data_IF_678755942490
#
_entry.id   IF_678755942490
#
_cell.length_a   1.000
_cell.length_b   1.000
_cell.length_c   1.000
_cell.angle_alpha   90.00
_cell.angle_beta   90.00
_cell.angle_gamma   90.00
#
_symmetry.space_group_name_H-M   'P 1'
#
loop_
_entity.id
_entity.type
_entity.pdbx_description
1 polymer ?
#
# COMPACT_ATOMS: atom_id res chain seq x y z
N UNK A 1 -1.19 30.92 2.66
CA UNK A 1 -1.26 29.39 2.76
C UNK A 1 -1.41 28.91 1.48
N UNK A 2 -1.42 29.62 0.49
CA UNK A 2 -1.29 28.72 -1.07
C UNK A 2 -0.15 28.39 -1.92
N UNK A 3 0.76 28.90 -0.81
CA UNK A 3 2.32 28.39 -1.28
C UNK A 3 3.03 27.21 -0.87
N UNK A 4 2.10 26.68 0.10
CA UNK A 4 2.40 25.78 0.22
C UNK A 4 1.84 24.11 -0.54
N UNK A 5 1.19 24.70 -0.94
CA UNK A 5 0.38 23.59 -2.02
C UNK A 5 1.22 23.65 -3.68
N UNK A 6 2.06 24.43 -4.06
CA UNK A 6 2.95 24.46 -5.25
C UNK A 6 3.51 23.60 -5.32
N UNK A 7 4.47 22.99 -4.46
CA UNK A 7 5.04 21.44 -4.77
C UNK A 7 3.79 20.52 -5.12
N UNK A 8 3.17 20.14 -4.39
CA UNK A 8 1.91 18.75 -4.85
C UNK A 8 1.14 18.91 -5.79
N UNK A 9 0.92 20.59 -6.42
CA UNK A 9 0.57 20.78 -7.98
C UNK A 9 1.93 20.46 -9.22
N UNK A 10 2.91 20.67 -8.80
CA UNK A 10 3.80 19.95 -9.83
C UNK A 10 4.09 18.34 -9.50
N UNK A 11 3.67 17.74 -8.70
CA UNK A 11 3.73 16.63 -8.58
C UNK A 11 2.56 16.14 -9.62
N UNK A 12 1.46 16.55 -9.25
CA UNK A 12 0.08 16.57 -10.09
C UNK A 12 0.16 16.62 -11.39
N UNK A 13 0.75 17.94 -12.01
CA UNK A 13 0.93 17.93 -13.43
C UNK A 13 2.40 17.27 -13.78
N UNK A 14 3.29 16.65 -13.47
CA UNK A 14 4.24 15.56 -14.07
C UNK A 14 3.32 14.74 -14.17
N UNK A 15 2.12 14.25 -13.72
CA UNK A 15 2.04 13.14 -13.66
C UNK A 15 1.15 12.58 -15.40
N UNK A 16 0.58 13.84 -15.70
CA UNK A 16 0.17 13.95 -17.33
C UNK A 16 0.69 13.57 -18.17
N UNK A 17 2.06 13.57 -18.71
CA UNK A 17 3.30 13.31 -19.20
C UNK A 17 4.35 12.24 -19.08
N UNK A 18 3.95 11.65 -17.89
CA UNK A 18 5.34 9.94 -17.79
C UNK A 18 4.88 8.90 -18.31
N UNK A 19 5.50 8.84 -19.09
CA UNK A 19 5.49 7.31 -19.47
C UNK A 19 5.16 6.41 -18.49
N UNK A 20 4.22 5.18 -18.90
CA UNK A 20 3.76 4.57 -18.17
C UNK A 20 4.53 2.76 -18.12
N UNK A 21 5.26 2.71 -17.41
CA UNK A 21 6.08 1.52 -16.81
C UNK A 21 5.45 0.67 -16.55
N UNK A 22 4.64 0.77 -15.78
CA UNK A 22 3.92 -0.17 -14.42
C UNK A 22 2.18 -0.48 -14.53
N UNK A 23 1.77 -1.42 -13.84
CA UNK A 23 0.37 -1.62 -14.66
C UNK A 23 -1.13 -0.89 -13.15
N UNK A 24 -2.13 -0.55 -13.35
CA UNK A 24 -2.61 -0.11 -12.27
C UNK A 24 -2.71 0.10 -11.11
N UNK A 25 -2.69 -1.60 -10.52
CA UNK A 25 -2.59 -2.40 -9.19
C UNK A 25 -1.33 -1.56 -8.58
N UNK A 26 0.15 -1.57 -9.58
CA UNK A 26 1.35 -1.17 -9.06
C UNK A 26 1.24 0.01 -8.95
N UNK A 27 0.73 1.13 -9.66
CA UNK A 27 0.79 2.55 -9.00
C UNK A 27 -0.19 3.00 -7.82
N UNK A 28 -0.81 2.05 -7.49
CA UNK A 28 -1.67 2.10 -6.03
C UNK A 28 -1.10 2.12 -5.00
N UNK A 29 0.05 0.98 -5.15
CA UNK A 29 0.94 0.80 -3.90
C UNK A 29 1.67 2.15 -3.99
N UNK A 30 2.71 2.54 -4.81
CA UNK A 30 3.39 3.80 -4.49
C UNK A 30 3.03 5.15 -4.72
N UNK A 31 1.61 5.53 -5.30
CA UNK A 31 1.25 6.65 -5.49
C UNK A 31 0.01 6.72 -4.49
N UNK A 32 -0.85 6.20 -4.21
CA UNK A 32 -2.58 6.03 -3.92
C UNK A 32 -2.01 6.05 -2.15
N UNK A 33 -1.31 4.81 -1.95
CA UNK A 33 -1.07 4.38 -0.56
C UNK A 33 0.14 5.06 0.16
N UNK A 34 1.42 5.64 -0.93
CA UNK A 34 2.40 6.48 -0.20
C UNK A 34 1.30 7.89 0.38
N UNK A 35 0.80 8.57 -1.17
CA UNK A 35 0.18 9.74 -0.18
C UNK A 35 -0.61 9.67 0.72
N UNK A 36 -1.58 8.63 0.70
CA UNK A 36 -2.17 8.96 2.14
C UNK A 36 -1.92 8.18 3.38
N UNK A 37 -0.35 7.98 3.04
CA UNK A 37 -0.13 7.16 4.77
C UNK A 37 1.01 8.51 4.82
N UNK A 38 1.16 9.34 4.31
CA UNK A 38 2.22 10.79 4.45
C UNK A 38 1.23 11.54 4.77
N UNK A 39 -0.08 12.09 4.23
CA UNK A 39 -1.00 12.54 4.52
C UNK A 39 -1.41 12.29 5.93
N UNK A 40 -1.80 11.02 6.21
CA UNK A 40 -2.05 10.33 7.48
C UNK A 40 -1.06 11.18 8.84
N UNK A 41 -0.04 10.73 8.09
CA UNK A 41 1.14 11.10 9.33
C UNK A 41 1.68 12.44 9.58
N UNK A 42 1.13 13.01 8.37
CA UNK A 42 1.21 14.69 8.49
C UNK A 42 0.03 15.07 9.41
N UNK A 43 -1.09 14.46 8.93
CA UNK A 43 -2.29 15.19 10.09
C UNK A 43 -2.32 14.63 11.56
N UNK A 44 -1.26 13.31 11.86
CA UNK A 44 -1.61 13.04 13.14
C UNK A 44 -0.40 13.68 13.89
N UNK A 45 0.72 14.27 13.28
CA UNK A 45 1.43 15.02 13.68
C UNK A 45 1.39 16.20 13.84
N UNK A 46 0.46 16.84 12.83
CA UNK A 46 -0.26 17.76 13.39
C UNK A 46 -1.21 18.10 14.49
N UNK A 47 -1.94 17.50 14.55
CA UNK A 47 -2.63 16.73 16.43
C UNK A 47 -1.19 16.95 17.35
N UNK A 48 -0.69 16.33 17.30
CA UNK A 48 0.41 15.77 18.60
C UNK A 48 1.26 17.08 18.63
N UNK A 49 1.57 17.89 17.69
CA UNK A 49 2.52 18.79 18.19
C UNK A 49 1.80 20.46 18.40
N UNK A 50 0.58 21.17 17.49
CA UNK A 50 -0.09 21.65 17.78
C UNK A 50 -1.68 21.57 18.43
N UNK A 51 -1.67 20.62 18.95
CA UNK A 51 -2.90 20.47 19.64
C UNK A 51 -2.28 20.00 20.84
N UNK A 52 -3.96 19.46 21.71
CA UNK A 52 -3.69 18.48 23.09
C UNK A 52 -3.69 17.35 22.78
N UNK A 53 -2.46 17.03 23.11
CA UNK A 53 -2.56 15.17 22.38
C UNK A 53 -3.26 14.33 23.72
N UNK A 54 -3.15 14.79 24.95
CA UNK A 54 -3.69 14.00 26.16
C UNK A 54 -4.17 15.50 27.04
N UNK A 55 -5.46 14.92 27.87
CA UNK A 55 -5.87 16.06 28.85
C UNK A 55 -6.11 15.24 30.13
N UNK A 56 -5.54 15.54 31.12
CA UNK A 56 -5.64 14.65 32.39
C UNK A 56 -6.50 15.51 33.60
N UNK A 57 -7.07 14.42 34.07
CA UNK A 57 -8.13 15.54 35.13
C UNK A 57 -7.05 16.02 36.37
N UNK A 58 -7.55 17.29 36.43
CA UNK A 58 -6.89 18.01 36.86
C UNK A 58 -6.56 17.55 38.93
N UNK A 59 -5.51 17.74 39.52
CA UNK A 59 -5.71 17.34 40.69
C UNK A 59 -4.70 18.59 41.51
N UNK A 60 -5.10 18.94 42.98
CA UNK A 60 -4.86 19.66 43.60
C UNK A 60 -3.35 19.50 44.00
N UNK A 61 -2.99 20.49 44.12
CA UNK A 61 -1.36 20.56 44.03
C UNK A 61 -0.56 20.16 42.60
N UNK A 62 -0.86 19.98 41.88
CA UNK A 62 -0.13 19.69 40.55
C UNK A 62 -0.48 20.33 39.32
N UNK A 63 0.40 20.94 38.43
CA UNK A 63 0.08 21.43 37.39
C UNK A 63 -0.62 20.54 36.13
N UNK A 64 -1.72 21.05 35.49
CA UNK A 64 -2.13 20.38 34.89
C UNK A 64 -1.38 19.89 33.26
N UNK A 65 -0.41 20.91 33.20
CA UNK A 65 0.64 21.08 31.98
C UNK A 65 1.83 19.68 32.17
N UNK A 66 2.43 19.94 33.97
CA UNK A 66 3.31 18.82 34.46
C UNK A 66 2.53 17.26 34.28
N UNK A 67 1.44 17.36 34.77
CA UNK A 67 1.06 16.00 34.67
C UNK A 67 0.92 15.33 33.67
N UNK A 68 0.05 16.38 32.44
CA UNK A 68 -0.31 16.22 30.74
C UNK A 68 0.78 15.70 30.33
N UNK A 69 2.39 16.18 30.39
CA UNK A 69 3.52 16.06 29.94
C UNK A 69 4.12 14.67 30.43
N UNK A 70 4.04 14.36 32.18
CA UNK A 70 4.71 12.92 32.80
C UNK A 70 3.93 12.03 31.44
N UNK A 71 1.95 12.38 32.12
CA UNK A 71 1.35 10.74 31.39
C UNK A 71 1.70 10.51 30.00
N UNK A 72 2.26 11.78 28.91
CA UNK A 72 1.91 11.31 27.61
C UNK A 72 3.60 10.44 27.73
N UNK A 73 4.56 11.08 28.62
CA UNK A 73 5.79 10.06 28.53
C UNK A 73 5.78 8.82 28.71
N UNK A 74 5.24 8.84 29.74
CA UNK A 74 5.09 7.42 30.85
C UNK A 74 4.37 6.38 29.90
N UNK A 75 3.32 6.96 29.35
CA UNK A 75 1.88 6.02 28.33
C UNK A 75 0.82 5.78 29.74
N UNK A 76 -0.34 5.57 29.08
CA UNK A 76 -1.29 5.76 30.05
C UNK A 76 -1.52 3.88 29.97
N UNK A 77 -2.60 3.54 30.88
CA UNK A 77 -3.09 2.21 31.35
C UNK A 77 -4.72 1.75 30.69
N UNK A 78 -5.21 1.10 30.25
CA UNK A 78 -6.47 0.17 30.58
C UNK A 78 -6.69 -1.02 31.28
N UNK A 79 -7.77 -1.37 32.52
CA UNK A 79 -7.79 -2.30 32.99
C UNK A 79 -8.48 -3.76 32.09
N UNK A 80 -7.98 -4.87 32.28
CA UNK A 80 -8.94 -5.96 31.15
C UNK A 80 -9.78 -6.46 31.66
N UNK A 81 -10.35 -6.28 33.13
CA UNK A 81 -11.43 -6.75 33.91
C UNK A 81 -12.64 -5.51 33.76
N UNK A 82 -12.63 -3.93 33.72
CA UNK A 82 -13.16 -3.39 33.08
C UNK A 82 -13.90 -3.03 32.15
N UNK A 83 -12.77 -3.75 31.01
CA UNK A 83 -13.88 -4.08 29.56
C UNK A 83 -15.05 -4.82 29.58
N UNK A 84 -15.27 -5.73 31.07
CA UNK A 84 -16.66 -6.60 30.80
C UNK A 84 -17.55 -6.01 32.23
N UNK A 85 -17.24 -4.60 32.37
CA UNK A 85 -18.20 -3.81 33.41
C UNK A 85 -18.85 -3.65 33.44
N UNK A 86 -20.31 -2.90 33.69
CA UNK A 86 -21.56 -2.26 33.27
C UNK A 86 -20.95 -0.92 33.10
N UNK A 87 -20.79 -0.01 32.61
CA UNK A 87 -20.79 1.62 32.18
C UNK A 87 -21.74 2.26 33.40
N UNK A 88 -21.44 2.89 33.84
CA UNK A 88 -22.89 3.79 34.37
C UNK A 88 -22.99 3.61 35.84
N UNK A 89 -23.12 2.00 36.20
CA UNK A 89 -22.78 0.93 37.44
C UNK A 89 -21.88 0.38 37.63
N UNK A 90 -20.80 0.02 37.58
CA UNK A 90 -19.81 -0.56 38.14
C UNK A 90 -18.62 0.03 37.21
N UNK A 91 -18.63 1.09 36.51
CA UNK A 91 -16.81 1.67 35.92
C UNK A 91 -17.84 2.58 35.47
N UNK A 92 -17.34 4.01 35.37
CA UNK A 92 -17.18 5.74 35.02
C UNK A 92 -17.14 5.28 33.28
N UNK A 93 -16.09 4.77 32.60
CA UNK A 93 -15.41 4.09 31.23
C UNK A 93 -14.98 2.69 30.85
N UNK A 94 -15.49 2.29 29.71
CA UNK A 94 -15.07 0.91 29.78
C UNK A 94 -13.64 1.44 29.22
N UNK A 95 -12.88 0.40 29.95
CA UNK A 95 -11.34 -0.03 29.79
C UNK A 95 -10.40 0.81 31.30
N UNK A 96 -11.73 1.68 32.27
CA UNK A 96 -11.21 2.33 33.58
C UNK A 96 -11.71 1.75 34.57
N UNK A 97 -10.97 1.28 35.36
CA UNK A 97 -11.39 0.72 36.81
C UNK A 97 -10.71 1.16 38.12
N UNK A 98 -11.72 1.29 39.07
CA UNK A 98 -11.38 2.01 40.32
C UNK A 98 -9.74 1.22 40.63
N UNK A 99 -9.08 2.84 40.84
CA UNK A 99 -8.15 2.52 41.70
C UNK A 99 -7.33 1.25 42.48
N UNK A 100 -7.06 0.09 42.20
CA UNK A 100 -6.66 -1.13 43.09
C UNK A 100 -5.36 -0.35 43.74
N UNK A 101 -6.08 0.07 45.09
CA UNK A 101 -4.93 0.43 46.39
C UNK A 101 -4.20 -0.87 46.72
N UNK A 102 -2.74 -0.33 46.22
CA UNK A 102 -2.34 -1.79 46.93
C UNK A 102 -2.10 -1.40 48.32
N UNK A 103 -2.43 -2.73 48.71
CA UNK A 103 -2.73 -2.30 50.32
C UNK A 103 -3.59 -3.82 50.76
N UNK A 104 -4.51 -4.10 50.40
CA UNK A 104 -5.11 -4.81 50.96
C UNK A 104 -5.09 -6.22 49.86
N UNK A 105 -4.35 -6.96 49.87
CA UNK A 105 -4.53 -8.29 49.52
C UNK A 105 -5.26 -9.27 50.02
N UNK A 106 -6.63 -9.13 49.92
CA UNK A 106 -7.58 -9.88 49.68
C UNK A 106 -7.46 -11.12 49.33
N UNK A 107 -6.91 -12.41 49.85
CA UNK A 107 -7.07 -13.43 49.29
C UNK A 107 -8.07 -14.40 48.13
N UNK A 108 -8.03 -13.83 46.84
CA UNK A 108 -8.50 -14.45 46.20
C UNK A 108 -9.31 -13.28 44.59
N UNK A 109 -8.59 -11.94 44.73
CA UNK A 109 -8.82 -11.74 43.48
C UNK A 109 -7.52 -11.39 42.16
N UNK A 110 -7.45 -12.39 41.15
CA UNK A 110 -6.82 -12.40 40.15
C UNK A 110 -6.42 -10.72 40.06
N UNK A 111 -5.41 -10.46 39.96
CA UNK A 111 -4.66 -9.39 39.45
C UNK A 111 -5.13 -8.97 38.39
N UNK A 112 -5.99 -7.64 38.37
CA UNK A 112 -6.33 -7.59 36.71
C UNK A 112 -5.33 -6.79 35.79
N UNK A 113 -5.43 -7.75 34.93
CA UNK A 113 -4.03 -7.46 33.76
C UNK A 113 -4.33 -6.12 32.88
N UNK A 114 -3.05 -5.45 33.52
CA UNK A 114 -2.89 -3.93 32.94
C UNK A 114 -2.50 -3.63 31.39
N UNK A 115 -3.04 -3.20 30.74
CA UNK A 115 -3.09 -2.91 28.80
C UNK A 115 -2.06 -1.41 28.93
N UNK A 116 -1.03 -1.54 28.58
CA UNK A 116 0.04 -0.23 28.99
C UNK A 116 0.10 0.37 27.13
N UNK A 117 -0.82 1.46 27.22
CA UNK A 117 -0.54 2.30 25.88
C UNK A 117 0.34 3.44 25.72
N UNK A 118 1.18 2.98 24.91
CA UNK A 118 2.50 3.90 24.50
C UNK A 118 2.39 4.20 23.07
N UNK A 119 1.98 3.47 22.49
CA UNK A 119 1.68 3.38 20.91
C UNK A 119 1.73 4.84 20.47
N UNK A 120 0.75 5.54 20.44
CA UNK A 120 0.38 6.88 20.10
C UNK A 120 1.18 7.94 20.28
N UNK A 121 2.56 7.39 20.81
CA UNK A 121 3.83 8.85 20.33
C UNK A 121 4.58 8.25 19.14
N UNK A 122 4.23 6.99 18.85
CA UNK A 122 4.97 6.73 17.03
C UNK A 122 4.10 6.42 15.88
N UNK A 123 2.80 6.65 16.20
CA UNK A 123 1.97 5.84 15.08
C UNK A 123 2.59 7.01 13.99
N UNK A 124 2.93 8.50 13.94
CA UNK A 124 3.32 9.21 12.93
C UNK A 124 5.00 8.59 12.34
N UNK A 125 5.68 8.31 13.21
CA UNK A 125 6.91 7.64 12.30
C UNK A 125 7.01 6.23 11.78
N UNK A 126 5.51 5.41 12.50
CA UNK A 126 5.31 4.19 11.78
C UNK A 126 4.33 4.43 10.73
N UNK A 127 3.35 5.09 10.43
CA UNK A 127 2.71 5.38 9.14
C UNK A 127 4.17 6.16 8.10
N UNK A 128 5.31 6.86 8.70
CA UNK A 128 6.06 7.51 7.53
C UNK A 128 7.04 6.54 7.09
N UNK A 129 7.39 5.83 8.00
CA UNK A 129 8.00 4.38 7.66
C UNK A 129 7.50 3.46 6.54
N UNK A 130 6.40 3.15 7.08
CA UNK A 130 5.02 2.08 5.65
C UNK A 130 5.27 3.18 4.40
N UNK A 131 5.17 3.91 4.40
CA UNK A 131 5.23 5.10 3.25
C UNK A 131 6.48 4.56 2.34
N UNK A 132 7.42 4.62 3.22
CA UNK A 132 9.04 4.13 2.48
C UNK A 132 8.96 3.31 1.91
N UNK A 133 8.57 2.32 2.75
CA UNK A 133 8.83 0.93 2.21
C UNK A 133 7.60 0.73 0.86
N UNK A 134 6.71 1.07 1.05
CA UNK A 134 5.51 1.16 -0.17
C UNK A 134 6.35 1.92 -1.46
N UNK A 135 6.96 2.66 -1.43
CA UNK A 135 7.92 3.45 -2.36
C UNK A 135 8.95 2.32 -3.09
N UNK A 136 9.46 1.43 -1.89
CA UNK A 136 10.62 0.71 -2.82
C UNK A 136 10.45 -0.11 -3.74
N UNK A 137 9.43 -0.95 -4.15
CA UNK A 137 9.39 -1.75 -4.96
C UNK A 137 9.08 -0.83 -6.07
N UNK A 138 8.20 0.63 -6.36
CA UNK A 138 8.69 1.44 -7.78
C UNK A 138 9.90 1.62 -7.71
N UNK A 139 10.94 1.94 -6.65
CA UNK A 139 11.74 2.59 -6.98
C UNK A 139 13.14 1.69 -7.75
N UNK A 140 12.83 0.45 -7.40
CA UNK A 140 13.74 -0.96 -7.82
C UNK A 140 13.47 -1.15 -9.16
N UNK A 141 11.87 -1.10 -9.07
CA UNK A 141 11.35 -1.80 -10.76
C UNK A 141 11.93 -0.52 -11.73
N UNK A 142 11.71 0.68 -11.51
CA UNK A 142 12.13 2.25 -12.34
C UNK A 142 13.34 2.18 -12.43
N UNK A 143 14.69 1.75 -11.26
CA UNK A 143 16.21 1.57 -11.29
C UNK A 143 16.33 0.10 -12.26
N UNK A 144 15.56 -0.64 -12.31
CA UNK A 144 15.85 -1.79 -13.53
C UNK A 144 15.40 -1.89 -14.81
N UNK A 145 14.66 -0.53 -15.26
CA UNK A 145 13.79 -0.71 -16.06
C UNK A 145 14.48 0.50 -17.44
N UNK A 146 15.54 1.57 -15.88
CA UNK A 146 16.71 2.05 -16.45
C UNK A 146 16.13 3.70 -17.82
N UNK A 147 14.82 3.66 -17.74
CA UNK A 147 14.01 4.56 -18.50
C UNK A 147 14.56 4.26 -20.48
N UNK A 148 15.04 2.89 -20.48
CA UNK A 148 14.34 2.18 -21.66
C UNK A 148 13.29 2.78 -22.00
N UNK A 149 11.51 2.31 -21.65
CA UNK A 149 10.50 2.31 -22.19
C UNK A 149 10.70 4.20 -22.93
N UNK A 150 11.02 5.69 -21.55
CA UNK A 150 10.76 6.36 -22.13
C UNK A 150 11.49 6.86 -23.25
N UNK A 151 12.76 6.14 -23.72
CA UNK A 151 14.09 6.41 -24.80
C UNK A 151 13.53 5.68 -25.91
N UNK A 152 12.33 4.69 -25.96
CA UNK A 152 12.23 3.97 -26.99
C UNK A 152 10.45 5.12 -27.58
N UNK A 153 9.78 5.32 -26.56
CA UNK A 153 8.43 5.99 -27.16
C UNK A 153 8.82 7.21 -27.45
N UNK A 154 10.07 8.24 -27.33
CA UNK A 154 10.21 9.45 -27.48
C UNK A 154 8.77 10.09 -27.89
N UNK A 155 9.08 10.84 -29.36
CA UNK A 155 7.91 11.50 -29.63
C UNK A 155 6.84 10.72 -30.54
N UNK A 156 7.01 9.38 -30.39
CA UNK A 156 5.69 8.47 -31.26
C UNK A 156 4.36 8.56 -30.05
N UNK A 157 4.50 8.79 -29.19
CA UNK A 157 3.45 9.11 -28.18
C UNK A 157 2.56 10.17 -28.72
N UNK A 158 3.19 11.29 -29.40
CA UNK A 158 2.34 12.24 -30.39
C UNK A 158 1.39 12.01 -31.06
N UNK A 159 -0.17 12.19 -30.86
CA UNK A 159 -1.20 11.88 -31.80
C UNK A 159 -0.65 13.03 -33.19
N UNK A 160 0.02 13.72 -33.63
CA UNK A 160 0.49 14.32 -35.09
C UNK A 160 1.94 13.97 -35.06
N UNK A 161 2.24 13.91 -35.88
CA UNK A 161 3.68 13.85 -36.77
C UNK A 161 3.83 14.05 -38.07
N UNK A 162 4.79 14.28 -38.65
CA UNK A 162 5.08 14.49 -40.24
C UNK A 162 5.17 13.23 -40.94
N UNK A 163 4.71 12.11 -41.52
CA UNK A 163 4.93 11.39 -42.01
C UNK A 163 6.67 10.72 -42.39
N UNK A 164 7.15 12.34 -42.53
CA UNK A 164 8.57 11.66 -42.60
C UNK A 164 9.77 11.04 -41.66
N UNK A 165 9.38 11.83 -40.27
CA UNK A 165 9.91 11.97 -39.21
C UNK A 165 9.11 10.60 -38.82
N UNK A 166 7.65 10.21 -38.99
CA UNK A 166 7.34 9.25 -38.42
C UNK A 166 7.38 7.85 -39.11
N UNK A 167 7.95 8.06 -40.08
CA UNK A 167 8.86 6.71 -40.90
C UNK A 167 10.33 6.31 -40.72
N UNK A 168 10.91 7.52 -39.82
CA UNK A 168 12.26 7.57 -39.72
C UNK A 168 12.21 6.75 -38.55
N UNK A 169 11.38 7.30 -37.46
CA UNK A 169 11.26 6.42 -35.89
C UNK A 169 10.73 5.11 -35.91
N UNK A 170 10.33 5.06 -36.78
CA UNK A 170 9.56 3.72 -37.00
C UNK A 170 10.74 2.77 -37.52
N UNK A 171 10.76 2.99 -38.27
CA UNK A 171 12.56 2.11 -38.69
C UNK A 171 13.76 2.08 -37.75
N UNK A 172 13.77 3.29 -36.70
CA UNK A 172 14.67 3.02 -36.16
C UNK A 172 14.60 1.81 -34.92
N UNK A 173 13.27 2.17 -34.63
CA UNK A 173 12.49 1.54 -33.23
C UNK A 173 12.67 -0.11 -33.81
N UNK A 174 11.88 -0.28 -34.99
CA UNK A 174 12.42 -1.62 -35.42
C UNK A 174 13.61 -2.05 -35.64
N UNK A 175 14.72 -1.13 -36.34
CA UNK A 175 15.79 -1.83 -36.42
C UNK A 175 16.22 -2.02 -34.84
N UNK A 176 15.83 -1.32 -33.79
CA UNK A 176 16.48 -1.48 -32.18
C UNK A 176 15.83 -2.51 -31.79
N UNK A 177 14.65 -2.87 -32.03
CA UNK A 177 13.94 -4.20 -31.69
C UNK A 177 14.19 -5.84 -31.84
N UNK A 178 14.64 -5.64 -33.38
CA UNK A 178 15.56 -6.63 -33.87
C UNK A 178 16.90 -6.92 -33.72
N UNK A 179 18.12 -6.06 -33.08
CA UNK A 179 19.47 -5.72 -32.98
C UNK A 179 18.94 -6.28 -31.26
N UNK A 180 18.05 -6.18 -30.43
CA UNK A 180 17.83 -5.89 -29.23
C UNK A 180 17.63 -7.94 -28.89
N UNK A 181 16.42 -8.38 -29.63
CA UNK A 181 16.13 -9.75 -29.63
C UNK A 181 17.62 -10.77 -30.01
N UNK A 182 17.94 -10.28 -31.14
CA UNK A 182 19.41 -10.93 -31.36
C UNK A 182 20.28 -11.29 -30.08
N UNK A 183 20.42 -10.09 -29.52
CA UNK A 183 21.35 -10.46 -28.47
C UNK A 183 20.87 -10.49 -26.96
N UNK A 184 19.58 -10.92 -26.90
CA UNK A 184 18.85 -11.06 -25.73
C UNK A 184 17.99 -10.14 -24.51
N UNK A 185 18.71 -9.13 -24.91
CA UNK A 185 18.94 -7.69 -24.12
C UNK A 185 17.60 -7.24 -22.98
N UNK A 186 16.47 -7.80 -23.96
CA UNK A 186 15.29 -7.68 -22.55
C UNK A 186 14.57 -8.69 -21.74
N UNK A 187 15.48 -9.94 -22.03
CA UNK A 187 15.06 -10.95 -21.30
C UNK A 187 15.10 -10.93 -19.84
N UNK A 188 16.25 -9.81 -18.77
CA UNK A 188 15.81 -9.37 -17.66
C UNK A 188 14.68 -9.03 -17.20
N UNK A 189 13.89 -8.31 -18.37
CA UNK A 189 13.26 -7.04 -17.57
C UNK A 189 11.57 -7.52 -17.26
N UNK A 190 11.26 -8.85 -17.92
CA UNK A 190 9.93 -9.59 -17.13
C UNK A 190 10.23 -10.19 -16.22
N UNK A 191 11.18 -10.92 -16.21
CA UNK A 191 11.62 -11.30 -14.39
C UNK A 191 11.79 -10.07 -13.32
N UNK A 192 12.44 -8.75 -13.63
CA UNK A 192 12.77 -8.02 -12.24
C UNK A 192 11.48 -7.65 -12.01
N UNK A 193 10.30 -7.08 -13.51
CA UNK A 193 9.12 -6.83 -13.44
C UNK A 193 8.27 -7.82 -12.18
N UNK A 194 7.83 -8.79 -12.36
CA UNK A 194 7.68 -9.84 -11.42
C UNK A 194 8.26 -9.95 -10.29
N UNK A 195 9.26 -10.14 -10.29
CA UNK A 195 9.94 -9.66 -8.85
C UNK A 195 9.82 -8.50 -8.39
N UNK A 196 9.50 -7.66 -8.44
CA UNK A 196 8.65 -6.24 -7.97
C UNK A 196 7.04 -6.18 -7.86
N UNK A 197 6.30 -7.19 -8.48
CA UNK A 197 5.72 -7.43 -8.07
C UNK A 197 4.92 -8.13 -6.84
N UNK A 198 5.75 -9.30 -6.88
CA UNK A 198 6.34 -10.31 -5.93
C UNK A 198 6.33 -9.30 -4.22
N UNK A 199 7.52 -8.41 -4.52
CA UNK A 199 7.57 -7.50 -3.26
C UNK A 199 6.75 -6.45 -2.66
N UNK A 200 5.64 -6.31 -3.83
CA UNK A 200 4.85 -5.33 -3.72
C UNK A 200 3.48 -6.22 -2.71
N UNK A 201 3.21 -7.98 -2.98
CA UNK A 201 2.34 -8.68 -2.79
C UNK A 201 3.08 -9.00 -0.89
N UNK A 202 4.41 -9.16 -0.71
CA UNK A 202 4.78 -9.62 0.31
C UNK A 202 4.95 -8.06 1.10
N UNK A 203 4.80 -7.10 0.97
CA UNK A 203 5.01 -5.71 1.67
C UNK A 203 4.07 -5.39 2.02
N UNK A 204 2.65 -5.37 1.26
CA UNK A 204 1.25 -5.72 2.27
C UNK A 204 1.34 -6.16 3.59
N UNK A 205 1.44 -7.62 3.19
CA UNK A 205 1.55 -8.97 4.33
C UNK A 205 2.70 -8.12 5.48
N UNK A 206 3.57 -7.94 5.20
CA UNK A 206 4.75 -7.33 5.91
C UNK A 206 4.00 -6.01 6.92
N UNK A 207 3.69 -5.03 6.25
CA UNK A 207 3.04 -3.77 6.58
C UNK A 207 1.71 -4.39 7.58
N UNK A 208 1.22 -5.07 7.24
CA UNK A 208 -0.44 -5.16 8.38
C UNK A 208 0.53 -5.90 9.26
N UNK A 209 1.48 -7.04 9.60
CA UNK A 209 1.78 -7.70 10.51
C UNK A 209 2.98 -6.60 11.62
N UNK A 210 3.41 -5.96 10.74
CA UNK A 210 4.42 -4.77 11.62
C UNK A 210 2.97 -3.79 12.31
N UNK A 211 2.12 -3.54 11.52
CA UNK A 211 1.13 -2.78 12.57
C UNK A 211 0.11 -3.55 13.54
N UNK A 212 0.28 -4.70 13.04
CA UNK A 212 -0.57 -5.73 14.54
C UNK A 212 0.62 -5.90 15.82
N UNK A 213 2.10 -5.97 15.23
CA UNK A 213 2.88 -5.94 16.88
C UNK A 213 3.05 -5.07 17.12
N UNK A 214 2.58 -3.36 16.54
CA UNK A 214 2.34 -2.03 16.80
C UNK A 214 1.86 -1.80 18.01
N UNK A 215 0.55 -2.60 17.62
CA UNK A 215 -0.80 -2.53 18.44
C UNK A 215 -1.08 -3.61 19.41
N UNK A 216 -0.24 -4.20 19.74
CA UNK A 216 -0.30 -5.46 20.46
C UNK A 216 -1.08 -6.58 20.13
N UNK A 217 -0.84 -7.04 18.77
CA UNK A 217 -1.66 -8.32 18.22
C UNK A 217 -3.39 -8.09 17.82
N UNK A 218 -3.54 -6.67 17.77
CA UNK A 218 -5.50 -6.22 17.64
C UNK A 218 -5.65 -5.45 16.35
N UNK A 219 -4.64 -5.55 15.16
CA UNK A 219 -4.98 -4.59 13.89
C UNK A 219 -5.09 -6.05 12.97
N UNK A 220 -4.96 -7.17 13.09
CA UNK A 220 -5.66 -8.26 11.98
C UNK A 220 -7.09 -8.22 11.99
N UNK A 221 -7.32 -8.10 13.22
CA UNK A 221 -9.14 -8.59 13.59
C UNK A 221 -9.59 -7.69 13.49
N UNK A 222 -9.15 -6.25 13.42
CA UNK A 222 -9.81 -5.22 14.12
C UNK A 222 -10.88 -4.61 13.49
N UNK A 223 -10.49 -4.49 11.78
CA UNK A 223 -11.89 -4.24 10.84
C UNK A 223 -12.98 -5.08 11.00
N UNK A 224 -12.57 -6.25 10.68
CA UNK A 224 -13.64 -7.69 11.54
C UNK A 224 -14.49 -7.22 12.27
N UNK A 225 -14.11 -7.31 13.92
CA UNK A 225 -14.61 -6.87 14.80
C UNK A 225 -15.46 -5.76 14.93
N UNK A 226 -14.75 -4.86 13.89
CA UNK A 226 -15.77 -3.27 13.94
C UNK A 226 -17.24 -3.86 13.04
N UNK A 227 -16.85 -4.49 11.84
CA UNK A 227 -18.00 -4.83 10.73
C UNK A 227 -19.06 -5.72 11.63
N UNK A 228 -18.68 -6.78 12.21
CA UNK A 228 -19.45 -7.43 12.86
C UNK A 228 -20.35 -6.53 14.06
N UNK A 229 -19.62 -5.58 14.91
CA UNK A 229 -20.60 -5.11 15.99
C UNK A 229 -21.36 -4.44 15.32
N UNK A 230 -21.22 -3.36 14.25
CA UNK A 230 -22.10 -2.53 13.63
C UNK A 230 -23.21 -3.50 12.94
N UNK A 231 -22.68 -4.99 12.68
CA UNK A 231 -24.50 -5.26 12.24
C UNK A 231 -24.85 -6.30 12.88
N UNK A 232 -24.43 -5.99 14.34
CA UNK A 232 -24.99 -6.55 15.59
C UNK A 232 -26.00 -5.84 16.45
N UNK A 233 -25.79 -4.44 16.34
CA UNK A 233 -26.24 -3.13 16.98
C UNK A 233 -27.35 -2.51 16.55
N UNK A 234 -27.54 -3.00 15.25
CA UNK A 234 -28.50 -2.85 14.14
C UNK A 234 -29.78 -4.11 14.61
N UNK A 235 -29.61 -5.07 15.41
CA UNK A 235 -30.55 -6.05 16.12
C UNK A 235 -31.08 -5.73 17.17
N UNK A 236 -30.41 -4.64 18.39
CA UNK A 236 -31.02 -5.00 19.46
C UNK A 236 -30.69 -3.63 20.38
N UNK A 237 -31.49 -2.55 19.94
CA UNK A 237 -31.17 -1.24 20.62
C UNK A 237 -31.27 -0.88 22.31
N UNK A 238 -31.33 -1.86 23.23
CA UNK A 238 -31.97 -1.93 24.20
C UNK A 238 -30.72 -1.65 25.47
N UNK A 239 -29.29 -1.62 25.28
CA UNK A 239 -27.89 -1.51 25.68
C UNK A 239 -26.91 -1.12 24.95
N UNK A 240 -26.62 -0.38 26.34
CA UNK A 240 -25.62 1.16 26.19
C UNK A 240 -24.76 0.21 25.36
N UNK A 241 -24.17 1.27 24.27
CA UNK A 241 -23.64 0.81 23.03
C UNK A 241 -21.96 1.15 23.13
N UNK A 242 -21.72 1.17 23.80
CA UNK A 242 -20.67 1.77 24.53
C UNK A 242 -20.14 0.51 25.48
N UNK A 243 -20.50 -0.56 25.84
CA UNK A 243 -19.77 -1.95 26.71
C UNK A 243 -18.95 -2.72 25.74
N UNK A 244 -19.13 -2.74 24.47
CA UNK A 244 -18.24 -3.53 23.92
C UNK A 244 -17.93 -2.66 22.19
N UNK A 245 -17.16 -1.75 22.33
CA UNK A 245 -16.45 -0.75 20.80
C UNK A 245 -15.03 -1.66 20.45
N UNK A 246 -15.04 -2.16 19.45
CA UNK A 246 -13.36 -3.11 19.33
C UNK A 246 -12.81 -1.56 19.19
N UNK A 247 -13.03 -0.73 18.15
CA UNK A 247 -12.85 1.23 18.62
C UNK A 247 -11.64 1.40 19.37
N UNK A 248 -13.18 1.29 20.66
CA UNK A 248 -12.13 1.86 21.86
C UNK A 248 -11.78 0.78 22.35
N UNK A 249 -11.55 -0.84 22.03
CA UNK A 249 -10.26 -1.69 22.77
C UNK A 249 -9.53 -1.43 22.17
N UNK A 250 -8.96 -1.31 20.89
CA UNK A 250 -7.68 -0.93 20.23
C UNK A 250 -6.86 0.38 20.79
N UNK A 251 -7.94 1.84 20.04
CA UNK A 251 -7.98 3.01 20.74
C UNK A 251 -8.63 3.83 21.86
N UNK A 252 -8.26 3.79 23.10
CA UNK A 252 -8.77 4.13 24.04
C UNK A 252 -8.47 5.35 24.19
N UNK A 253 -10.15 5.93 24.35
CA UNK A 253 -10.12 7.89 24.04
C UNK A 253 -10.38 8.21 25.71
N UNK A 254 -10.17 7.36 26.53
CA UNK A 254 -10.18 7.64 28.05
C UNK A 254 -9.47 6.70 28.68
N UNK A 255 -8.38 6.83 29.43
CA UNK A 255 -7.55 5.67 30.17
C UNK A 255 -7.31 6.31 31.42
N UNK A 256 -6.06 5.60 32.15
CA UNK A 256 -5.51 6.08 33.42
C UNK A 256 -4.45 6.06 33.55
N UNK A 257 -3.49 6.94 34.34
CA UNK A 257 -2.49 7.28 33.90
C UNK A 257 -1.73 7.16 36.16
N UNK A 258 -0.95 6.70 35.97
CA UNK A 258 -0.29 6.53 37.70
C UNK A 258 0.86 7.65 37.44
N UNK A 259 0.92 8.19 38.30
CA UNK A 259 1.43 9.59 39.24
C UNK A 259 2.67 9.50 39.99
N UNK A 260 4.08 9.03 39.96
CA UNK A 260 4.03 9.10 41.66
C UNK A 260 5.24 10.21 41.58
N UNK A 261 4.64 10.61 43.20
CA UNK A 261 5.23 12.17 43.96
C UNK A 261 5.87 11.34 45.34
N UNK A 262 6.79 12.16 45.90
CA UNK A 262 7.12 11.93 47.23
C UNK A 262 5.90 13.14 48.04
N UNK A 263 5.41 12.23 48.94
CA UNK A 263 4.91 12.48 50.29
C UNK A 263 5.69 13.01 51.49
N UNK A 264 5.19 13.77 52.65
CA UNK A 264 5.67 14.61 53.36
C UNK A 264 6.66 14.14 53.88
N UNK A 265 6.60 13.08 54.60
CA UNK A 265 6.98 11.78 54.98
C UNK A 265 8.31 11.17 54.32
N UNK A 266 8.63 11.63 52.85
CA UNK A 266 9.26 10.93 52.44
C UNK A 266 9.12 9.56 51.51
N UNK A 267 8.48 8.85 51.87
CA UNK A 267 7.23 8.05 51.22
C UNK A 267 6.86 8.12 49.28
N UNK A 268 6.53 7.25 48.64
CA UNK A 268 5.89 7.27 47.41
C UNK A 268 4.77 7.02 47.89
N UNK A 269 3.87 8.41 46.88
CA UNK A 269 2.49 8.12 46.70
C UNK A 269 2.24 8.17 45.43
N UNK A 270 1.11 7.05 45.19
CA UNK A 270 0.98 7.02 43.40
C UNK A 270 -0.31 7.63 43.52
N UNK A 271 -0.29 8.52 42.31
CA UNK A 271 -1.49 8.93 42.06
C UNK A 271 -2.24 8.31 40.88
N UNK A 272 -3.71 8.15 41.34
CA UNK A 272 -4.64 7.71 39.77
C UNK A 272 -5.20 9.14 39.36
N UNK A 273 -4.87 9.20 37.88
CA UNK A 273 -5.77 10.21 37.28
C UNK A 273 -6.26 9.35 35.78
N UNK A 274 -7.47 10.09 35.68
CA UNK A 274 -8.00 9.77 34.14
C UNK A 274 -7.61 11.25 33.11
N UNK A 275 -7.58 10.45 32.09
CA UNK A 275 -7.12 11.04 30.62
C UNK A 275 -7.61 10.92 29.78
N UNK A 276 -8.04 12.26 28.86
CA UNK A 276 -8.80 11.88 27.98
C UNK A 276 -7.60 11.86 27.01
N UNK A 277 -7.57 10.97 25.70
CA UNK A 277 -6.58 11.24 24.49
C UNK A 277 -6.90 11.11 22.79
N UNK A 278 -7.56 13.04 22.60
CA UNK A 278 -8.63 12.90 21.61
C UNK A 278 -7.29 12.90 20.16
N UNK A 279 -5.89 12.45 20.61
CA UNK A 279 -5.17 11.91 19.31
C UNK A 279 -5.47 10.51 19.11
N UNK A 280 -6.42 9.87 19.68
CA UNK A 280 -6.65 8.34 19.53
C UNK A 280 -8.26 8.04 18.67
N UNK A 281 -9.01 9.53 18.58
CA UNK A 281 -10.12 9.88 17.78
C UNK A 281 -9.38 9.26 16.17
N UNK A 282 -8.27 10.25 15.91
CA UNK A 282 -7.79 10.50 14.93
C UNK A 282 -7.40 8.70 14.31
N UNK A 283 -6.51 8.44 15.16
CA UNK A 283 -6.25 6.76 15.36
C UNK A 283 -6.53 5.91 14.54
N UNK A 284 -8.17 5.43 15.84
CA UNK A 284 -9.13 4.71 15.29
C UNK A 284 -9.95 4.64 13.67
N UNK A 285 -9.63 6.10 13.18
CA UNK A 285 -10.40 6.40 11.94
C UNK A 285 -9.11 5.95 10.90
N UNK A 286 -8.16 6.70 11.09
CA UNK A 286 -7.03 6.27 10.21
C UNK A 286 -6.62 5.09 9.99
N UNK A 287 -6.54 4.06 11.02
CA UNK A 287 -6.21 3.02 11.16
C UNK A 287 -7.35 1.85 10.58
N UNK A 288 -8.37 2.10 10.84
CA UNK A 288 -9.82 1.31 10.36
C UNK A 288 -9.67 1.64 8.32
N UNK A 289 -9.62 3.11 8.37
CA UNK A 289 -9.37 3.05 6.61
C UNK A 289 -7.90 2.07 6.42
N UNK A 290 -7.36 2.22 6.95
CA UNK A 290 -5.78 1.84 6.44
C UNK A 290 -6.19 0.31 6.56
N UNK A 291 -6.99 -0.28 7.51
CA UNK A 291 -7.13 -2.17 7.55
C UNK A 291 -8.03 -2.13 6.42
N UNK A 292 -9.21 -1.55 5.92
CA UNK A 292 -9.94 -1.74 4.63
C UNK A 292 -8.85 -1.82 2.99
N UNK A 293 -8.25 -0.77 3.23
CA UNK A 293 -7.27 -0.61 1.95
C UNK A 293 -5.64 -1.26 1.41
N UNK A 294 -5.84 -1.75 3.19
CA UNK A 294 -4.83 -3.05 3.02
C UNK A 294 -5.20 -4.42 2.75
N UNK A 295 -6.52 -5.04 3.00
CA UNK A 295 -7.13 -5.95 2.87
C UNK A 295 -7.97 -5.68 1.19
N UNK A 296 -8.24 -4.48 0.67
CA UNK A 296 -8.55 -4.20 -0.40
C UNK A 296 -6.84 -4.76 -1.46
N UNK A 297 -6.09 -3.90 -1.23
CA UNK A 297 -4.56 -3.92 -2.20
C UNK A 297 -4.41 -5.25 -1.52
N UNK A 298 -3.82 -6.08 -0.90
CA UNK A 298 -3.82 -7.62 -0.73
C UNK A 298 -4.82 -8.25 -1.63
N UNK A 299 -5.97 -8.41 -2.33
CA UNK A 299 -6.39 -8.95 -2.95
C UNK A 299 -5.72 -8.43 -4.35
N UNK A 300 -6.30 -7.23 -4.86
CA UNK A 300 -5.93 -6.63 -6.22
C UNK A 300 -4.38 -7.07 -6.48
N UNK A 301 -3.27 -7.28 -5.32
CA UNK A 301 -1.99 -7.35 -5.55
C UNK A 301 -1.53 -8.72 -5.89
N UNK A 302 -2.51 -9.48 -5.46
CA UNK A 302 -2.90 -11.44 -5.54
C UNK A 302 -3.15 -11.44 -6.72
N UNK A 303 -4.18 -10.65 -7.22
CA UNK A 303 -5.08 -10.83 -8.74
C UNK A 303 -4.24 -10.61 -9.70
N UNK A 304 -3.73 -9.40 -9.73
CA UNK A 304 -2.81 -8.70 -10.58
C UNK A 304 -1.45 -9.55 -10.82
N UNK A 305 -0.73 -10.42 -9.60
CA UNK A 305 0.38 -11.11 -9.94
C UNK A 305 0.12 -12.70 -10.76
N UNK A 306 -1.33 -12.90 -10.28
CA UNK A 306 -1.65 -13.98 -11.19
C UNK A 306 -2.04 -13.54 -12.55
N UNK A 307 -2.30 -12.89 -13.02
CA UNK A 307 -3.00 -12.47 -14.09
C UNK A 307 -1.34 -12.29 -15.02
N UNK A 308 -0.72 -11.85 -14.28
CA UNK A 308 0.71 -11.36 -15.03
C UNK A 308 1.49 -12.61 -15.36
N UNK A 309 1.69 -13.12 -14.23
CA UNK A 309 2.07 -14.99 -14.82
C UNK A 309 1.30 -15.49 -16.11
N UNK A 310 -0.07 -15.67 -15.75
CA UNK A 310 -0.76 -16.32 -16.61
C UNK A 310 -0.84 -15.87 -17.72
N UNK A 311 -0.56 -14.36 -18.35
CA UNK A 311 -0.28 -13.65 -19.69
C UNK A 311 1.15 -13.62 -19.62
N UNK A 312 2.16 -13.70 -18.92
CA UNK A 312 3.28 -13.89 -19.66
C UNK A 312 4.35 -15.40 -19.09
N UNK A 313 3.42 -16.44 -19.58
CA UNK A 313 3.74 -18.09 -18.96
C UNK A 313 2.99 -18.85 -19.87
N UNK A 314 1.89 -18.64 -19.54
CA UNK A 314 0.94 -19.51 -19.60
C UNK A 314 0.12 -19.11 -20.91
N UNK A 315 -0.13 -18.35 -21.59
CA UNK A 315 -0.67 -17.41 -22.68
C UNK A 315 0.47 -17.63 -24.03
N UNK A 316 1.57 -17.27 -23.73
CA UNK A 316 3.05 -17.49 -25.05
C UNK A 316 2.85 -19.15 -25.13
N UNK A 317 3.20 -19.83 -24.09
CA UNK A 317 3.16 -21.36 -24.31
C UNK A 317 1.77 -22.23 -24.95
N UNK A 318 0.42 -21.64 -24.67
CA UNK A 318 -0.55 -21.68 -25.09
C UNK A 318 -0.74 -22.00 -26.59
N UNK A 319 -0.22 -20.43 -27.24
CA UNK A 319 0.24 -19.71 -28.26
C UNK A 319 1.01 -20.56 -29.22
N UNK A 320 2.21 -21.17 -28.51
CA UNK A 320 3.36 -21.90 -29.13
C UNK A 320 2.46 -23.77 -29.70
N UNK A 321 2.30 -24.08 -28.25
CA UNK A 321 0.85 -25.31 -28.90
C UNK A 321 0.16 -24.84 -29.97
N UNK A 322 -1.02 -23.84 -29.59
CA UNK A 322 -1.68 -23.92 -30.60
C UNK A 322 -1.22 -23.86 -31.96
N UNK A 323 -0.34 -23.58 -32.31
CA UNK A 323 0.19 -22.88 -33.27
C UNK A 323 1.13 -24.08 -34.22
N UNK A 324 1.39 -24.99 -33.34
CA UNK A 324 2.36 -26.29 -33.40
C UNK A 324 1.10 -27.39 -34.01
N UNK A 325 0.05 -26.79 -33.34
CA UNK A 325 -1.45 -27.74 -33.82
C UNK A 325 -1.63 -27.34 -35.24
N UNK A 326 -2.07 -25.81 -35.78
CA UNK A 326 -2.63 -25.65 -36.98
C UNK A 326 -1.81 -25.86 -37.72
N UNK A 327 -0.34 -25.70 -37.64
CA UNK A 327 0.53 -26.04 -38.92
C UNK A 327 0.36 -27.50 -39.59
N UNK A 328 0.39 -28.32 -38.29
CA UNK A 328 0.24 -29.51 -38.66
C UNK A 328 -0.90 -30.12 -39.26
N UNK A 329 -1.88 -29.01 -39.73
CA UNK A 329 -3.23 -29.37 -40.19
C UNK A 329 -4.05 -28.23 -41.57
N UNK A 330 -2.63 -28.12 -42.37
CA UNK A 330 -3.15 -27.13 -43.64
C UNK A 330 -2.71 -25.87 -43.82
N UNK A 331 -1.41 -25.95 -45.13
CA UNK A 331 -1.65 -24.93 -46.14
C UNK A 331 -3.02 -24.46 -46.64
N UNK A 332 -3.21 -23.27 -46.21
CA UNK A 332 -4.37 -22.71 -46.46
C UNK A 332 -4.63 -21.51 -45.85
N UNK A 333 -4.79 -20.49 -46.51
CA UNK A 333 -4.84 -18.70 -46.09
C UNK A 333 -4.41 -18.46 -44.57
N UNK A 334 -3.97 -17.17 -44.64
CA UNK A 334 -3.20 -16.26 -44.27
C UNK A 334 -4.48 -15.49 -43.95
N UNK A 335 -5.09 -15.60 -42.76
CA UNK A 335 -6.25 -14.44 -42.11
C UNK A 335 -5.36 -13.64 -41.00
N UNK A 336 -5.43 -12.46 -40.95
CA UNK A 336 -5.13 -12.16 -40.18
C UNK A 336 -6.22 -11.71 -39.15
N UNK A 337 -6.27 -12.50 -38.06
CA UNK A 337 -7.46 -12.60 -36.69
C UNK A 337 -7.42 -11.73 -36.31
N UNK A 338 -8.02 -10.56 -35.74
CA UNK A 338 -8.17 -9.42 -35.33
C UNK A 338 -6.64 -9.13 -34.09
N UNK A 339 -5.84 -7.97 -34.26
CA UNK A 339 -5.59 -7.48 -33.94
C UNK A 339 -4.35 -8.50 -33.13
N UNK A 340 -3.96 -9.67 -32.97
CA UNK A 340 -3.10 -10.04 -31.66
C UNK A 340 -2.07 -10.38 -32.75
N UNK A 341 -0.79 -9.86 -33.17
CA UNK A 341 -0.17 -10.25 -33.58
C UNK A 341 0.77 -11.50 -33.01
N UNK A 342 0.81 -12.54 -34.29
CA UNK A 342 0.82 -13.90 -33.74
C UNK A 342 3.06 -13.64 -33.90
N UNK A 343 3.15 -13.41 -33.04
CA UNK A 343 5.50 -12.77 -33.53
C UNK A 343 5.86 -14.51 -33.29
N UNK A 344 6.02 -14.96 -33.98
CA UNK A 344 6.72 -16.31 -33.95
C UNK A 344 7.93 -16.32 -34.37
N UNK A 345 8.69 -15.85 -32.97
CA UNK A 345 10.11 -15.64 -32.88
C UNK A 345 10.74 -14.24 -31.76
N UNK A 346 9.34 -13.98 -31.22
CA UNK A 346 9.43 -12.93 -29.84
C UNK A 346 9.59 -13.41 -29.01
N UNK A 347 10.67 -13.44 -28.25
CA UNK A 347 11.27 -14.16 -26.56
C UNK A 347 9.89 -13.55 -26.22
N UNK A 348 9.81 -13.39 -24.49
CA UNK A 348 9.10 -13.38 -23.80
C UNK A 348 9.47 -11.85 -23.16
N UNK A 349 10.92 -11.49 -23.09
CA UNK A 349 11.56 -10.28 -22.74
C UNK A 349 11.19 -9.08 -24.01
N UNK A 350 10.99 -9.74 -25.45
CA UNK A 350 10.75 -8.84 -26.62
C UNK A 350 8.73 -8.80 -26.23
N UNK A 351 8.48 -9.27 -26.41
CA UNK A 351 6.79 -9.57 -26.18
C UNK A 351 6.36 -8.29 -24.91
N UNK A 352 7.42 -8.37 -24.12
CA UNK A 352 6.77 -7.55 -22.80
C UNK A 352 6.97 -5.78 -22.61
N UNK A 353 8.04 -5.81 -23.34
CA UNK A 353 8.46 -4.15 -24.14
C UNK A 353 7.37 -4.03 -24.94
N UNK A 354 7.02 -4.48 -26.12
CA UNK A 354 6.07 -4.39 -26.80
C UNK A 354 4.45 -4.40 -25.99
N UNK A 355 4.15 -4.98 -25.16
CA UNK A 355 3.28 -4.48 -24.40
C UNK A 355 3.32 -3.31 -23.66
N UNK A 356 4.38 -2.71 -23.08
CA UNK A 356 5.13 -1.20 -22.45
C UNK A 356 5.05 -0.61 -23.55
N UNK A 357 5.10 -0.67 -24.83
CA UNK A 357 5.21 0.33 -26.04
C UNK A 357 3.81 0.37 -26.19
N UNK A 358 2.80 -0.78 -26.34
CA UNK A 358 1.56 -0.39 -26.51
C UNK A 358 1.07 0.43 -25.76
N UNK A 359 1.07 0.47 -24.13
CA UNK A 359 0.31 1.25 -23.40
C UNK A 359 1.45 3.00 -23.77
N UNK A 360 2.01 3.23 -23.93
CA UNK A 360 2.48 4.40 -24.39
C UNK A 360 2.57 5.31 -25.81
N UNK A 361 2.44 4.33 -26.72
CA UNK A 361 2.30 5.00 -28.33
C UNK A 361 0.95 5.15 -28.17
N UNK A 362 0.77 6.00 -29.58
CA UNK A 362 -0.30 6.25 -30.15
C UNK A 362 -0.93 4.55 -30.55
N UNK A 363 -2.13 4.50 -30.33
CA UNK A 363 -2.96 3.12 -31.23
C UNK A 363 -2.01 2.81 -32.61
N UNK A 364 -2.38 4.27 -33.44
CA UNK A 364 -2.33 4.03 -35.00
C UNK A 364 -0.49 3.92 -35.06
N UNK A 365 0.62 4.19 -34.43
CA UNK A 365 1.97 4.47 -34.63
C UNK A 365 2.25 2.61 -34.12
N UNK A 366 1.20 2.27 -33.20
CA UNK A 366 1.80 0.95 -32.38
C UNK A 366 1.21 0.25 -33.50
N UNK A 367 0.30 0.26 -34.43
CA UNK A 367 -0.18 -0.62 -35.42
C UNK A 367 0.50 -0.18 -36.68
N UNK A 368 1.22 0.66 -36.65
CA UNK A 368 2.16 0.46 -37.72
C UNK A 368 3.27 -0.04 -37.72
N UNK A 369 3.94 0.43 -36.41
CA UNK A 369 5.05 -0.73 -35.70
C UNK A 369 4.83 -1.87 -35.87
N UNK A 370 4.22 -2.73 -35.67
CA UNK A 370 3.57 -4.16 -35.88
C UNK A 370 3.58 -4.91 -37.49
N UNK A 371 3.16 -3.55 -38.33
CA UNK A 371 3.06 -4.08 -39.75
C UNK A 371 4.79 -3.86 -39.88
N UNK A 372 5.34 -3.28 -39.96
CA UNK A 372 7.05 -2.82 -40.24
C UNK A 372 8.01 -3.76 -39.36
N UNK A 373 7.53 -4.57 -38.41
CA UNK A 373 7.63 -5.62 -37.46
C UNK A 373 7.69 -7.05 -38.46
N UNK A 374 6.79 -6.95 -39.38
CA UNK A 374 6.65 -8.27 -39.94
C UNK A 374 6.89 -8.16 -41.21
N UNK A 375 6.88 -7.20 -42.33
CA UNK A 375 7.92 -6.44 -43.55
C UNK A 375 9.02 -7.08 -43.94
N UNK A 376 10.01 -6.65 -42.52
CA UNK A 376 11.39 -6.89 -42.12
C UNK A 376 11.77 -8.02 -42.17
N UNK A 377 10.68 -9.02 -41.16
CA UNK A 377 10.75 -10.59 -41.38
C UNK A 377 10.72 -11.15 -42.85
N UNK A 378 9.89 -10.73 -43.35
CA UNK A 378 10.08 -11.54 -44.70
C UNK A 378 11.26 -11.24 -45.83
N UNK A 379 11.49 -10.22 -45.52
CA UNK A 379 12.56 -9.25 -46.05
C UNK A 379 13.94 -10.08 -45.90
N UNK A 380 14.37 -10.59 -44.90
CA UNK A 380 15.35 -10.70 -44.13
C UNK A 380 15.23 -12.65 -44.21
N UNK A 381 13.99 -13.16 -44.54
CA UNK A 381 13.79 -14.74 -44.92
C UNK A 381 14.17 -14.74 -46.46
N UNK A 382 13.85 -13.53 -47.71
CA UNK A 382 13.98 -14.03 -48.55
C UNK A 382 15.49 -13.39 -48.70
N UNK A 383 16.26 -12.68 -48.03
CA UNK A 383 17.87 -12.74 -48.20
C UNK A 383 18.55 -13.69 -47.30
N UNK A 384 18.01 -14.12 -46.76
CA UNK A 384 18.77 -15.59 -46.38
C UNK A 384 18.81 -17.17 -47.31
N UNK A 385 17.09 -16.64 -48.22
CA UNK A 385 17.21 -17.84 -49.86
C UNK A 385 18.03 -17.74 -50.62
N UNK A 386 18.52 -16.14 -50.34
CA UNK A 386 19.52 -15.91 -51.74
C UNK A 386 21.00 -16.33 -51.04
N UNK A 387 21.17 -16.01 -49.87
CA UNK A 387 22.65 -16.55 -49.64
C UNK A 387 22.98 -18.25 -49.65
N UNK A 388 22.09 -19.21 -49.95
CA UNK A 388 22.43 -20.53 -49.62
C UNK A 388 22.01 -21.21 -51.01
N UNK A 389 21.65 -20.54 -52.15
CA UNK A 389 22.35 -20.54 -53.87
C UNK A 389 23.74 -20.71 -54.00
#
# INVERSE_FOLDING_TARGET
MFHILSPLRGVLKSSATSVRIDNTVFRLHYRVTVTGLVAASLLITARQYFGEPINCLEKEGIPPTVLDTYCWLHGTYSSEAAWRKAVGREVAYPGVDRGDRRGFEGEGQTSSSRTYHGYYQWVWAVLALQALFFYLPHYLWKSLEGGLTRNLTLDLGKAILKEEEKAEQLHLLTEYLHRAKRMGLHRRLPTGYLICELLNCLNVVLQAVAIDQVLGGRFLGYGLAVLQNSMSTSSSPSSWPMAYDPMLRVFPRVSKCEYFQFGSSGEVESLDTICLLPVNIFNEKVFLLLWYWLLMLAVLSVASLLYTLITAIILPAFRIALHRLTTYRGEGEKKVVDGQFCSTGFGIGDTFVLALLEKNLNPLHYHDLLICLEEEKECTAELCKEKVV
#
